data_IF_559687176141
#
_entry.id   IF_559687176141
#
_cell.length_a   1.000
_cell.length_b   1.000
_cell.length_c   1.000
_cell.angle_alpha   90.00
_cell.angle_beta   90.00
_cell.angle_gamma   90.00
#
_symmetry.space_group_name_H-M   'P 1'
#
loop_
_entity.id
_entity.type
_entity.pdbx_description
1 polymer ?
#
# COMPACT_ATOMS: atom_id res chain seq x y z
N UNK A 1 -39.04 -15.73 -19.82
CA UNK A 1 -39.18 -15.47 -18.57
C UNK A 1 -38.14 -15.49 -17.66
N UNK A 2 -37.77 -16.99 -17.30
CA UNK A 2 -36.78 -17.10 -16.10
C UNK A 2 -35.57 -16.45 -16.13
N UNK A 3 -34.88 -16.37 -18.03
CA UNK A 3 -33.95 -15.74 -18.31
C UNK A 3 -33.27 -14.30 -17.79
N UNK A 4 -34.68 -13.71 -18.01
CA UNK A 4 -34.80 -12.84 -17.37
C UNK A 4 -34.66 -12.16 -15.73
N UNK A 5 -35.30 -13.34 -14.98
CA UNK A 5 -34.96 -13.05 -13.58
C UNK A 5 -33.54 -13.43 -13.34
N UNK A 6 -33.03 -14.08 -14.06
CA UNK A 6 -31.59 -14.90 -13.83
C UNK A 6 -30.70 -13.69 -14.13
N UNK A 7 -30.77 -13.20 -14.86
CA UNK A 7 -30.01 -11.73 -15.43
C UNK A 7 -30.32 -10.49 -14.67
N UNK A 8 -31.04 -10.37 -14.15
CA UNK A 8 -31.78 -9.25 -13.36
C UNK A 8 -30.98 -9.97 -11.45
N UNK A 9 -30.93 -10.99 -11.16
CA UNK A 9 -30.45 -11.65 -10.28
C UNK A 9 -28.96 -11.67 -10.24
N UNK A 10 -27.85 -11.73 -11.00
CA UNK A 10 -27.01 -12.09 -11.28
C UNK A 10 -26.37 -10.13 -11.68
N UNK A 11 -27.03 -9.14 -12.10
CA UNK A 11 -26.59 -7.71 -11.86
C UNK A 11 -26.95 -6.95 -10.54
N UNK A 12 -28.04 -7.51 -9.56
CA UNK A 12 -28.00 -7.25 -8.72
C UNK A 12 -26.90 -7.75 -7.55
N UNK A 13 -26.49 -8.96 -7.64
CA UNK A 13 -25.30 -9.58 -6.97
C UNK A 13 -24.04 -8.89 -7.23
N UNK A 14 -24.15 -9.07 -8.61
CA UNK A 14 -22.64 -8.17 -8.94
C UNK A 14 -22.27 -6.41 -8.30
N UNK A 15 -23.94 -5.57 -8.34
CA UNK A 15 -23.72 -4.42 -7.88
C UNK A 15 -24.03 -4.35 -6.40
N UNK A 16 -24.33 -5.31 -5.51
CA UNK A 16 -23.96 -5.55 -3.62
C UNK A 16 -22.64 -6.47 -3.98
N UNK A 17 -21.90 -6.71 -4.64
CA UNK A 17 -20.89 -7.47 -4.20
C UNK A 17 -19.67 -5.83 -4.52
N UNK A 18 -20.08 -5.25 -5.85
CA UNK A 18 -19.03 -4.09 -6.03
C UNK A 18 -19.21 -2.69 -4.72
N UNK A 19 -20.43 -2.88 -3.80
CA UNK A 19 -20.83 -1.43 -2.81
C UNK A 19 -20.10 -2.45 -1.57
N UNK A 20 -20.40 -3.79 -1.49
CA UNK A 20 -19.18 -4.08 -0.29
C UNK A 20 -17.98 -3.98 -0.09
N UNK A 21 -17.32 -3.74 -1.48
CA UNK A 21 -15.48 -3.88 -1.86
C UNK A 21 -15.44 -2.02 -1.71
N UNK A 22 -16.18 -1.81 -1.64
CA UNK A 22 -16.24 -0.20 -2.18
C UNK A 22 -14.92 0.45 -1.06
N UNK A 23 -14.02 0.74 -0.92
CA UNK A 23 -13.54 1.81 0.00
C UNK A 23 -14.23 2.52 0.64
N UNK A 24 -14.42 1.77 2.01
CA UNK A 24 -15.20 3.01 2.96
C UNK A 24 -14.14 3.84 2.94
N UNK A 25 -14.46 5.28 4.02
CA UNK A 25 -13.65 6.19 4.07
C UNK A 25 -13.08 6.09 5.50
N UNK A 26 -12.80 4.60 5.40
CA UNK A 26 -11.72 4.57 6.73
C UNK A 26 -10.50 5.45 7.35
N UNK A 27 -11.29 6.56 8.39
CA UNK A 27 -10.32 7.74 8.93
C UNK A 27 -9.22 6.28 9.18
N UNK A 28 -7.93 7.00 8.92
CA UNK A 28 -6.86 5.86 8.70
C UNK A 28 -6.91 5.30 10.08
N UNK A 29 -6.83 3.97 10.20
CA UNK A 29 -7.03 3.03 11.40
C UNK A 29 -5.48 3.00 11.54
N UNK A 30 -4.55 4.20 12.16
CA UNK A 30 -3.41 4.43 12.65
C UNK A 30 -2.91 5.62 12.31
N UNK A 31 -3.69 6.32 13.35
CA UNK A 31 -3.11 7.72 13.50
C UNK A 31 -2.46 7.49 15.39
N UNK A 32 -2.95 6.21 15.74
CA UNK A 32 -2.61 6.38 16.92
C UNK A 32 -1.26 6.69 17.61
N UNK A 33 -0.11 5.83 16.53
CA UNK A 33 1.76 5.76 16.36
C UNK A 33 1.82 6.85 16.71
N UNK A 34 1.04 7.68 15.41
CA UNK A 34 1.82 9.16 14.96
C UNK A 34 1.29 10.49 16.19
N UNK A 35 -0.13 10.47 16.11
CA UNK A 35 -0.31 11.02 17.34
C UNK A 35 0.26 11.03 18.68
N UNK A 36 0.50 9.84 19.23
CA UNK A 36 0.93 9.49 20.46
C UNK A 36 2.64 9.84 20.28
N UNK A 37 3.14 9.25 19.15
CA UNK A 37 4.47 10.43 18.97
C UNK A 37 4.73 11.84 18.85
N UNK A 38 3.75 12.28 18.40
CA UNK A 38 3.86 13.54 18.36
C UNK A 38 3.11 14.79 19.53
N UNK A 39 2.44 13.69 20.35
CA UNK A 39 1.98 14.41 21.45
C UNK A 39 3.45 14.11 23.02
N UNK A 40 4.21 13.08 22.84
CA UNK A 40 4.98 12.81 23.28
C UNK A 40 6.11 14.37 23.17
N UNK A 41 6.33 14.59 21.94
CA UNK A 41 7.14 15.62 21.32
C UNK A 41 6.81 17.34 22.01
N UNK A 42 5.57 17.14 22.10
CA UNK A 42 4.92 18.41 22.85
C UNK A 42 5.09 18.84 24.04
N UNK A 43 4.97 17.34 24.64
CA UNK A 43 5.33 17.56 25.97
C UNK A 43 6.88 17.09 26.49
N UNK A 44 7.80 17.83 25.42
CA UNK A 44 9.00 17.77 26.22
C UNK A 44 9.42 16.04 26.28
N UNK A 45 8.97 15.40 25.63
CA UNK A 45 9.73 13.73 25.47
C UNK A 45 10.36 13.74 23.87
N UNK A 46 10.71 12.74 23.34
CA UNK A 46 11.59 12.50 22.86
C UNK A 46 11.35 11.34 21.58
N UNK A 47 10.27 10.66 22.05
CA UNK A 47 9.61 9.50 21.33
C UNK A 47 8.71 10.15 19.66
N UNK A 48 9.19 9.61 18.90
CA UNK A 48 8.99 10.72 18.02
C UNK A 48 9.99 11.21 17.11
N UNK A 49 10.90 11.35 17.26
CA UNK A 49 11.92 12.53 17.14
C UNK A 49 12.28 11.52 15.55
N UNK A 50 12.24 11.90 14.21
CA UNK A 50 12.96 11.29 13.14
C UNK A 50 11.42 9.90 12.27
N UNK A 51 10.18 10.20 12.98
CA UNK A 51 9.27 9.20 12.54
C UNK A 51 8.67 10.03 10.89
N UNK A 52 9.31 10.83 10.54
CA UNK A 52 8.94 10.96 9.00
C UNK A 52 10.04 10.63 8.05
N UNK A 53 11.46 10.67 8.78
CA UNK A 53 12.71 9.89 8.11
C UNK A 53 12.09 8.25 8.38
N UNK A 54 11.35 7.49 9.33
CA UNK A 54 11.18 6.28 8.47
C UNK A 54 10.14 5.40 8.38
N UNK A 55 9.19 6.39 7.79
CA UNK A 55 8.42 6.53 7.09
C UNK A 55 8.82 6.60 5.65
N UNK A 56 9.79 7.82 5.30
CA UNK A 56 10.32 7.89 4.14
C UNK A 56 11.38 6.82 3.43
N UNK A 57 11.89 6.25 4.87
CA UNK A 57 12.76 4.96 5.09
C UNK A 57 12.16 3.71 4.38
N UNK A 58 11.09 3.13 4.73
CA UNK A 58 9.99 2.28 4.22
C UNK A 58 9.58 1.95 3.50
N UNK A 59 9.09 3.37 2.59
CA UNK A 59 8.78 3.59 1.39
C UNK A 59 9.80 3.86 0.35
N UNK A 60 11.43 4.83 0.61
CA UNK A 60 12.39 3.67 -0.26
C UNK A 60 12.77 2.81 -0.64
N UNK A 61 12.54 2.07 0.34
CA UNK A 61 13.29 1.00 0.72
C UNK A 61 12.87 -0.21 -0.54
N UNK A 62 11.44 -0.52 -0.92
CA UNK A 62 11.04 -1.65 -1.43
C UNK A 62 11.51 -1.37 -3.01
N UNK A 63 11.47 -0.01 -3.37
CA UNK A 63 11.79 1.10 -4.96
C UNK A 63 13.47 0.55 -5.19
N UNK A 64 14.20 0.84 -4.05
CA UNK A 64 15.65 1.02 -3.91
C UNK A 64 15.85 -1.23 -4.31
N UNK A 65 15.51 -1.40 -3.69
CA UNK A 65 15.58 -3.51 -3.46
C UNK A 65 15.03 -3.41 -4.98
N UNK A 66 14.20 -3.06 -5.77
CA UNK A 66 13.47 -3.69 -6.85
C UNK A 66 14.40 -3.11 -8.59
N UNK A 67 14.97 -1.79 -8.16
CA UNK A 67 15.62 -0.99 -9.28
C UNK A 67 17.47 -1.80 -9.40
N UNK A 68 17.58 -2.44 -7.65
CA UNK A 68 19.21 -2.94 -7.30
C UNK A 68 18.87 -4.04 -8.13
N UNK A 69 17.61 -4.90 -7.79
CA UNK A 69 17.75 -6.89 -8.31
C UNK A 69 17.91 -6.33 -9.67
N UNK A 70 16.55 -5.48 -10.53
CA UNK A 70 16.33 -5.45 -11.96
C UNK A 70 17.93 -4.96 -12.55
N UNK A 71 18.60 -4.05 -11.90
CA UNK A 71 19.83 -3.70 -12.51
C UNK A 71 20.87 -4.48 -12.76
N UNK A 72 20.92 -5.58 -11.43
CA UNK A 72 21.70 -6.49 -12.09
C UNK A 72 21.54 -7.97 -12.54
N UNK A 73 20.33 -7.92 -12.66
CA UNK A 73 19.55 -9.20 -13.43
C UNK A 73 20.30 -8.68 -15.13
N UNK A 74 19.46 -7.08 -15.51
CA UNK A 74 20.33 -6.55 -16.90
C UNK A 74 21.66 -6.97 -16.97
N UNK A 75 22.19 -6.64 -15.78
CA UNK A 75 23.97 -6.33 -16.19
C UNK A 75 24.28 -7.93 -16.31
N UNK A 76 24.07 -8.46 -16.03
CA UNK A 76 24.47 -9.96 -15.85
C UNK A 76 23.85 -10.98 -17.24
N UNK A 77 22.20 -10.90 -17.50
CA UNK A 77 22.47 -10.80 -18.87
C UNK A 77 22.90 -10.36 -19.93
N UNK A 78 23.30 -8.90 -20.14
CA UNK A 78 24.33 -8.56 -21.25
C UNK A 78 25.69 -9.17 -21.17
N UNK A 79 26.28 -9.56 -19.73
CA UNK A 79 27.40 -10.34 -20.07
C UNK A 79 27.52 -11.73 -20.33
N UNK A 80 25.96 -12.02 -20.34
CA UNK A 80 25.70 -13.47 -21.29
C UNK A 80 26.11 -13.50 -22.62
N UNK A 81 24.93 -12.43 -23.30
CA UNK A 81 24.80 -11.99 -24.23
C UNK A 81 26.76 -11.25 -24.94
N UNK A 82 27.14 -11.47 -24.86
CA UNK A 82 28.76 -10.60 -24.87
C UNK A 82 29.68 -11.67 -24.87
N UNK A 83 29.78 -12.63 -24.05
CA UNK A 83 30.53 -14.27 -24.24
C UNK A 83 29.75 -14.97 -25.53
#
# INVERSE_FOLDING_TARGET
MKYNITKWLSIAAFALTLFVVAPQSVQAQCPMCRMSAESNLQNGGVDGRGLNNGILYMLATPYLLVGLVGFIWWRNRRKEEEL
#
